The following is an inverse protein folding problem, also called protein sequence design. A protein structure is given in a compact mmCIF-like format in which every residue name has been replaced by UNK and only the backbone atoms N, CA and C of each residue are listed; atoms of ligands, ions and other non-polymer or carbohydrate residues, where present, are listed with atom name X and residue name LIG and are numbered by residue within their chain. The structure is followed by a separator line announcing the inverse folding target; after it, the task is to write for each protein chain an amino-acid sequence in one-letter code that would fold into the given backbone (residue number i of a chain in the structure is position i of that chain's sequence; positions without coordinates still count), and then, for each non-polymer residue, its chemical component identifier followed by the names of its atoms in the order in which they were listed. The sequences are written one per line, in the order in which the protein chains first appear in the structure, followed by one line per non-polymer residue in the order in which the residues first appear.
data_IF_509423004343
#
_entry.id   IF_509423004343
#
_cell.length_a   1.000
_cell.length_b   1.000
_cell.length_c   1.000
_cell.angle_alpha   90.00
_cell.angle_beta   90.00
_cell.angle_gamma   90.00
#
_symmetry.space_group_name_H-M   'P 1'
#
loop_
_entity.id
_entity.type
_entity.pdbx_description
1 polymer ?
#
# COMPACT_ATOMS: atom_id res chain seq x y z
N UNK A 1 23.30 16.27 7.39
CA UNK A 1 23.42 16.27 5.91
C UNK A 1 24.49 14.82 5.86
N UNK A 2 23.84 13.58 5.33
CA UNK A 2 24.62 12.61 5.30
C UNK A 2 25.75 12.95 4.49
N UNK A 3 27.03 12.98 4.82
CA UNK A 3 28.26 13.20 4.18
C UNK A 3 28.23 11.72 3.14
N UNK A 4 28.77 12.14 1.78
CA UNK A 4 28.94 11.40 0.89
C UNK A 4 30.57 10.30 1.56
N UNK A 5 29.99 8.77 2.42
CA UNK A 5 30.33 8.01 2.87
C UNK A 5 30.91 7.19 1.44
N UNK A 6 32.27 6.93 1.37
CA UNK A 6 33.15 6.31 -0.04
C UNK A 6 31.98 4.66 0.95
N UNK A 7 31.68 3.57 0.37
CA UNK A 7 31.33 2.42 0.68
C UNK A 7 32.27 1.88 1.27
N UNK A 8 32.20 0.50 2.43
CA UNK A 8 33.39 0.28 2.91
C UNK A 8 33.96 -0.89 1.91
N UNK A 9 35.16 -1.19 2.25
CA UNK A 9 36.09 -1.86 1.46
C UNK A 9 35.38 -3.23 1.16
N UNK A 10 34.93 -3.79 -0.15
CA UNK A 10 34.38 -4.95 -0.60
C UNK A 10 32.85 -4.21 -0.94
N UNK A 11 32.61 -3.54 -0.31
CA UNK A 11 31.20 -2.90 -1.15
C UNK A 11 31.27 -2.84 -2.90
N UNK A 12 29.72 -3.28 -3.26
CA UNK A 12 29.62 -3.18 -5.12
C UNK A 12 28.40 -2.90 -4.81
N UNK A 13 28.34 -1.85 -5.92
CA UNK A 13 26.89 -1.11 -6.01
C UNK A 13 25.50 -2.45 -7.04
N UNK A 14 24.65 -2.86 -6.06
CA UNK A 14 23.99 -3.58 -6.66
C UNK A 14 23.06 -3.40 -8.04
N UNK A 15 22.96 -2.01 -8.23
CA UNK A 15 22.70 -1.51 -9.52
C UNK A 15 23.34 -2.36 -10.84
N UNK A 16 24.71 -1.49 -10.47
CA UNK A 16 25.14 -1.23 -11.59
C UNK A 16 26.76 -2.55 -12.08
N UNK A 17 27.08 -2.95 -10.29
CA UNK A 17 27.63 -4.15 -10.30
C UNK A 17 29.27 -3.56 -10.32
N UNK A 18 29.25 -1.60 -10.02
CA UNK A 18 30.44 -1.13 -10.09
C UNK A 18 31.03 -0.59 -8.66
N UNK A 19 32.36 -0.78 -7.77
CA UNK A 19 32.50 -0.39 -6.19
C UNK A 19 32.93 1.06 -6.81
N UNK A 20 32.79 1.43 -5.07
CA UNK A 20 33.08 3.18 -5.11
C UNK A 20 32.04 3.78 -4.45
N UNK A 21 30.46 3.26 -4.82
CA UNK A 21 29.52 4.40 -4.71
C UNK A 21 28.32 3.12 -3.98
N UNK A 22 27.35 4.03 -3.18
CA UNK A 22 26.35 3.68 -2.94
C UNK A 22 25.04 3.60 -4.11
N UNK A 23 24.25 2.68 -3.91
CA UNK A 23 22.80 2.52 -5.03
C UNK A 23 22.28 3.69 -4.85
N UNK A 24 22.31 4.37 -3.74
CA UNK A 24 21.36 5.80 -3.68
C UNK A 24 22.09 6.62 -4.59
N UNK A 25 23.64 7.07 -4.58
CA UNK A 25 24.39 7.05 -5.97
C UNK A 25 24.95 6.94 -6.75
N UNK A 26 24.03 5.37 -7.51
CA UNK A 26 24.49 5.37 -8.99
C UNK A 26 24.53 6.04 -9.71
N UNK A 27 25.37 6.58 -10.36
CA UNK A 27 25.35 7.38 -11.65
C UNK A 27 24.55 6.68 -12.84
N UNK A 28 23.97 5.45 -12.44
CA UNK A 28 22.95 4.66 -13.67
C UNK A 28 21.63 4.81 -13.44
N UNK A 29 21.21 5.66 -12.25
CA UNK A 29 20.10 5.83 -11.29
C UNK A 29 18.89 6.53 -12.39
N UNK A 30 17.93 6.12 -12.85
CA UNK A 30 17.08 6.54 -13.38
C UNK A 30 17.06 5.81 -15.29
N UNK A 31 18.44 4.97 -15.79
CA UNK A 31 18.09 4.55 -16.71
C UNK A 31 17.71 2.84 -16.63
N UNK A 32 16.76 2.78 -17.49
CA UNK A 32 15.97 1.31 -17.26
C UNK A 32 17.13 0.07 -17.77
N UNK A 33 18.07 0.08 -18.63
CA UNK A 33 18.78 -0.48 -18.68
C UNK A 33 19.58 -1.32 -17.80
N UNK A 34 19.15 -0.34 -16.39
CA UNK A 34 20.24 -1.29 -15.21
C UNK A 34 18.96 -1.39 -14.05
N UNK A 35 17.62 -1.48 -14.44
CA UNK A 35 16.41 -1.75 -13.99
C UNK A 35 16.59 -3.19 -13.91
N UNK A 36 17.40 -4.15 -13.52
CA UNK A 36 17.80 -5.72 -13.32
C UNK A 36 16.38 -6.50 -12.59
N UNK A 37 15.40 -6.83 -13.37
CA UNK A 37 14.52 -7.17 -12.13
C UNK A 37 14.71 -8.75 -11.69
N UNK A 38 14.79 -8.85 -10.52
CA UNK A 38 15.63 -10.30 -10.00
C UNK A 38 13.72 -11.20 -9.93
N UNK A 39 13.70 -11.92 -11.06
CA UNK A 39 12.69 -12.60 -11.09
C UNK A 39 13.49 -13.96 -9.80
N UNK A 40 11.93 -14.21 -8.86
CA UNK A 40 12.86 -15.19 -7.95
C UNK A 40 12.41 -16.37 -8.84
N UNK A 41 12.80 -17.63 -8.30
CA UNK A 41 12.64 -19.18 -8.14
C UNK A 41 11.16 -19.17 -7.21
N UNK A 42 10.03 -19.96 -8.12
CA UNK A 42 8.86 -20.09 -7.46
C UNK A 42 9.05 -21.56 -6.28
N UNK A 43 9.75 -21.30 -5.31
CA UNK A 43 10.07 -22.57 -4.45
C UNK A 43 8.55 -22.54 -3.62
N UNK A 44 8.22 -23.82 -3.42
CA UNK A 44 7.26 -24.18 -2.30
C UNK A 44 6.05 -23.63 -2.66
N UNK A 45 5.78 -22.60 -4.05
CA UNK A 45 4.25 -22.87 -4.31
C UNK A 45 4.05 -23.06 -5.70
N UNK A 46 2.79 -23.98 -6.08
CA UNK A 46 1.91 -24.55 -6.28
C UNK A 46 2.00 -24.35 -8.22
N UNK A 47 2.53 -24.47 -9.09
CA UNK A 47 2.38 -24.22 -10.91
C UNK A 47 1.06 -23.46 -11.12
N UNK A 48 -0.56 -24.31 -10.32
CA UNK A 48 -1.20 -24.11 -10.55
C UNK A 48 -1.99 -22.62 -9.76
N UNK A 49 -0.90 -22.06 -9.23
CA UNK A 49 -1.01 -20.52 -8.48
C UNK A 49 -0.31 -20.00 -8.89
N UNK A 50 0.00 -19.93 -10.33
CA UNK A 50 0.81 -19.35 -10.83
C UNK A 50 0.75 -18.78 -12.47
N UNK A 51 -0.11 -17.80 -12.41
CA UNK A 51 -0.07 -16.69 -14.15
C UNK A 51 1.22 -16.24 -14.53
N UNK A 52 1.25 -16.98 -15.91
CA UNK A 52 2.55 -16.41 -17.16
C UNK A 52 2.24 -15.37 -16.82
N UNK A 53 3.06 -14.30 -17.02
CA UNK A 53 2.89 -12.66 -16.98
C UNK A 53 4.41 -12.30 -17.21
N UNK A 54 4.85 -11.30 -18.68
CA UNK A 54 6.17 -10.73 -18.84
C UNK A 54 6.31 -10.02 -17.46
N UNK A 55 6.07 -8.72 -17.28
CA UNK A 55 6.35 -8.40 -15.62
C UNK A 55 6.49 -9.20 -14.37
N UNK A 56 5.79 -10.93 -14.71
CA UNK A 56 6.00 -10.92 -13.42
C UNK A 56 7.49 -11.32 -12.30
N UNK A 57 6.81 -11.51 -11.01
CA UNK A 57 8.02 -11.66 -10.28
C UNK A 57 8.66 -13.10 -9.63
N UNK A 58 8.14 -13.79 -10.27
CA UNK A 58 8.55 -15.38 -10.69
C UNK A 58 9.34 -16.01 -11.52
N UNK A 59 10.28 -16.56 -12.19
CA UNK A 59 10.37 -17.64 -13.26
C UNK A 59 9.91 -19.09 -12.99
N UNK A 60 9.59 -19.29 -14.25
CA UNK A 60 9.15 -20.18 -14.82
C UNK A 60 9.96 -21.29 -15.33
N UNK A 61 9.99 -22.56 -14.92
CA UNK A 61 11.30 -23.34 -16.12
C UNK A 61 10.78 -23.16 -17.57
N UNK A 62 9.86 -22.63 -18.17
CA UNK A 62 9.70 -22.00 -19.39
C UNK A 62 10.45 -20.87 -19.30
N UNK A 63 11.11 -20.20 -18.88
CA UNK A 63 11.64 -18.96 -18.79
C UNK A 63 10.81 -17.57 -18.97
N UNK A 64 9.63 -17.62 -18.94
CA UNK A 64 8.57 -17.04 -18.90
C UNK A 64 8.40 -16.39 -17.03
N UNK A 65 8.31 -14.76 -17.53
CA UNK A 65 7.74 -14.52 -15.43
C UNK A 65 6.43 -14.67 -15.53
N UNK A 66 5.92 -15.13 -13.79
CA UNK A 66 5.10 -15.26 -13.63
C UNK A 66 4.46 -14.33 -12.14
N UNK A 67 3.16 -14.20 -12.20
CA UNK A 67 2.82 -13.25 -10.56
C UNK A 67 1.50 -14.89 -10.07
N UNK A 68 1.53 -14.57 -8.30
CA UNK A 68 0.64 -15.70 -7.60
C UNK A 68 -1.08 -14.80 -7.96
N UNK A 69 -1.65 -16.25 -8.32
CA UNK A 69 -2.87 -16.04 -8.45
C UNK A 69 -3.64 -15.62 -7.24
N UNK A 70 -4.17 -14.77 -7.02
CA UNK A 70 -4.74 -14.07 -5.98
C UNK A 70 -5.93 -15.09 -5.49
N UNK A 71 -5.93 -15.80 -4.63
CA UNK A 71 -7.31 -17.35 -4.38
C UNK A 71 -8.63 -15.91 -3.88
N UNK A 72 -9.27 -15.74 -4.61
CA UNK A 72 -10.40 -15.06 -4.72
C UNK A 72 -11.41 -15.50 -3.80
N UNK A 73 -11.82 -16.76 -4.18
CA UNK A 73 -12.72 -17.86 -3.39
C UNK A 73 -12.32 -17.84 -1.87
N UNK A 74 -11.29 -17.81 -1.41
CA UNK A 74 -11.01 -17.88 -0.28
C UNK A 74 -11.44 -16.16 0.55
N UNK A 75 -11.16 -15.13 -0.44
CA UNK A 75 -11.06 -13.98 0.20
C UNK A 75 -12.18 -13.99 0.37
N UNK A 76 -12.94 -14.13 -0.66
CA UNK A 76 -14.32 -13.80 -0.16
C UNK A 76 -14.96 -14.68 0.68
N UNK A 77 -15.05 -15.77 1.06
CA UNK A 77 -15.27 -16.23 2.26
C UNK A 77 -14.58 -16.03 3.38
N UNK A 78 -14.09 -15.32 3.66
CA UNK A 78 -13.25 -14.19 5.08
C UNK A 78 -13.97 -12.88 5.06
N UNK A 79 -13.85 -12.46 4.06
CA UNK A 79 -15.14 -11.28 3.66
C UNK A 79 -16.14 -11.17 4.39
N UNK A 80 -17.05 -12.81 4.21
CA UNK A 80 -18.60 -13.22 4.41
C UNK A 80 -18.48 -13.17 5.98
N UNK A 81 -17.18 -13.78 6.38
CA UNK A 81 -17.21 -14.25 7.60
C UNK A 81 -16.90 -12.35 8.56
N UNK A 82 -16.44 -11.58 8.36
CA UNK A 82 -16.22 -10.76 8.90
C UNK A 82 -18.07 -10.24 8.64
N UNK A 83 -18.74 -9.04 10.19
CA UNK A 83 -19.58 -8.54 9.79
C UNK A 83 -19.61 -7.14 8.87
N UNK A 84 -19.97 -7.12 7.33
CA UNK A 84 -19.92 -6.31 6.39
C UNK A 84 -20.76 -4.89 7.10
N UNK A 85 -21.58 -5.45 8.10
CA UNK A 85 -22.92 -4.41 8.59
C UNK A 85 -22.96 -5.04 10.30
N UNK A 86 -21.52 -4.31 10.96
CA UNK A 86 -22.02 -3.44 12.07
C UNK A 86 -23.34 -2.76 12.15
N UNK A 87 -24.46 -2.56 12.31
CA UNK A 87 -25.48 -2.11 12.29
C UNK A 87 -25.30 -0.70 12.74
N UNK A 88 -25.23 0.15 12.16
CA UNK A 88 -24.87 1.70 12.76
C UNK A 88 -25.23 2.19 14.01
N UNK A 89 -26.50 1.61 14.41
CA UNK A 89 -26.80 1.39 16.46
C UNK A 89 -26.15 1.23 17.24
N UNK A 90 -24.70 0.55 16.79
CA UNK A 90 -23.77 0.35 17.83
C UNK A 90 -23.10 1.01 17.82
N UNK A 91 -22.82 2.00 17.22
CA UNK A 91 -21.70 2.84 16.87
C UNK A 91 -21.85 4.06 18.81
N UNK A 92 -20.71 4.28 19.03
CA UNK A 92 -20.84 5.40 20.12
C UNK A 92 -21.30 6.58 19.65
N UNK A 93 -21.93 7.27 20.97
CA UNK A 93 -22.32 8.54 20.23
C UNK A 93 -21.86 9.69 20.16
N UNK A 94 -20.41 9.50 20.25
CA UNK A 94 -19.10 10.47 20.13
C UNK A 94 -19.41 10.41 18.43
N UNK A 95 -19.41 9.27 17.63
CA UNK A 95 -19.65 9.25 16.24
C UNK A 95 -20.69 10.06 15.70
N UNK A 96 -21.93 10.78 16.58
CA UNK A 96 -22.76 10.81 15.96
C UNK A 96 -22.79 12.66 15.86
N UNK A 97 -23.25 13.12 15.03
CA UNK A 97 -23.62 14.70 14.67
C UNK A 97 -24.57 15.04 15.64
N UNK A 98 -23.68 15.86 16.40
CA UNK A 98 -24.70 16.81 17.29
C UNK A 98 -26.49 17.61 17.01
N UNK A 99 -25.88 17.88 15.95
CA UNK A 99 -27.32 18.24 15.09
C UNK A 99 -28.52 17.69 14.45
N UNK A 100 -27.88 16.24 13.55
CA UNK A 100 -28.99 15.02 13.26
C UNK A 100 -29.01 14.07 13.43
N UNK A 101 -28.14 13.68 15.09
CA UNK A 101 -28.19 12.60 15.70
C UNK A 101 -28.14 11.44 14.55
N UNK A 102 -27.27 11.51 13.82
CA UNK A 102 -26.92 10.02 12.75
C UNK A 102 -25.67 10.66 12.44
N UNK A 103 -24.83 9.22 12.23
CA UNK A 103 -23.55 8.97 12.54
C UNK A 103 -23.06 10.24 11.05
N UNK A 104 -22.02 10.71 11.31
CA UNK A 104 -21.69 12.10 10.85
C UNK A 104 -20.85 11.53 9.41
N UNK A 105 -21.39 12.46 8.67
CA UNK A 105 -21.42 12.18 6.99
C UNK A 105 -20.44 13.60 6.27
N UNK A 106 -19.26 13.03 6.18
CA UNK A 106 -18.41 14.24 5.87
C UNK A 106 -17.79 14.97 6.92
N UNK A 107 -17.25 14.31 7.61
CA UNK A 107 -17.01 15.37 9.09
C UNK A 107 -16.33 16.43 9.23
N UNK A 108 -16.65 17.78 9.61
CA UNK A 108 -15.85 18.85 9.37
C UNK A 108 -15.54 19.53 11.15
N UNK A 109 -14.56 19.43 11.18
CA UNK A 109 -13.94 20.26 12.62
C UNK A 109 -14.18 22.04 12.61
N UNK A 110 -15.32 22.69 13.34
CA UNK A 110 -15.00 23.96 13.73
C UNK A 110 -14.09 24.52 14.50
N UNK A 111 -13.82 25.79 13.36
CA UNK A 111 -12.82 26.56 13.19
C UNK A 111 -12.21 27.19 14.65
N UNK A 112 -13.41 27.84 15.05
CA UNK A 112 -13.89 28.88 15.99
C UNK A 112 -13.86 29.00 17.50
N UNK A 113 -13.94 27.81 18.41
CA UNK A 113 -14.18 27.81 19.57
C UNK A 113 -13.29 26.30 20.20
N UNK A 114 -13.96 24.92 19.15
CA UNK A 114 -13.97 23.77 20.21
C UNK A 114 -14.08 22.86 19.64
N UNK A 115 -13.32 22.69 18.29
CA UNK A 115 -12.88 21.38 17.47
C UNK A 115 -14.09 20.39 17.89
N UNK A 116 -15.73 20.94 17.34
CA UNK A 116 -16.20 20.21 17.41
C UNK A 116 -16.50 19.54 16.38
N UNK A 117 -17.17 17.98 15.69
CA UNK A 117 -16.99 17.15 14.31
C UNK A 117 -18.61 17.49 14.34
N UNK A 118 -18.97 17.74 12.80
CA UNK A 118 -20.14 18.02 12.60
C UNK A 118 -20.21 16.96 10.90
N UNK A 119 -21.49 16.96 10.63
CA UNK A 119 -21.96 16.14 9.17
C UNK A 119 -21.50 17.62 8.37
N UNK A 120 -20.90 17.71 7.07
CA UNK A 120 -20.82 18.68 6.16
C UNK A 120 -22.24 19.71 5.42
N UNK A 121 -23.10 18.99 5.47
CA UNK A 121 -24.47 19.92 5.53
C UNK A 121 -25.23 20.49 6.85
N UNK A 122 -24.40 19.76 8.13
CA UNK A 122 -24.69 20.12 9.43
C UNK A 122 -24.05 21.50 9.28
N UNK A 123 -22.68 21.71 8.93
CA UNK A 123 -22.25 23.15 9.67
C UNK A 123 -22.96 24.35 8.93
N UNK A 124 -23.27 24.53 8.16
CA UNK A 124 -24.04 25.59 8.08
C UNK A 124 -25.33 25.96 9.03
N UNK A 125 -25.74 24.97 9.71
CA UNK A 125 -26.97 25.74 11.15
C UNK A 125 -25.64 26.28 11.74
N UNK A 126 -24.41 25.96 12.39
CA UNK A 126 -23.89 26.19 13.05
C UNK A 126 -23.01 27.86 12.82
N UNK A 127 -22.60 28.13 11.43
CA UNK A 127 -21.97 29.31 11.15
C UNK A 127 -23.28 30.26 10.77
N UNK A 128 -24.54 30.30 10.91
CA UNK A 128 -25.61 31.65 11.25
C UNK A 128 -25.53 31.51 12.12
#
# INVERSE_FOLDING_TARGET
GLERKTPPQGYVCHRCKIPGHFIQHCPTNGDPNYDIKKVKPPTGIPKSMLVPTPDGSYALPSGTAAVLRPNEAAFEKEIEGLPSTRSVGDLPPELHCPLCKEVMKDAVLTSKCCFKSFCDKCKFIVFL
#
